data_IF_556594889844
#
_entry.id   IF_556594889844
#
_cell.length_a   1.000
_cell.length_b   1.000
_cell.length_c   1.000
_cell.angle_alpha   90.00
_cell.angle_beta   90.00
_cell.angle_gamma   90.00
#
_symmetry.space_group_name_H-M   'P 1'
#
loop_
_entity.id
_entity.type
_entity.pdbx_description
1 polymer ?
#
# COMPACT_ATOMS: atom_id res chain seq x y z
N UNK A 1 -6.04 -8.06 13.25
CA UNK A 1 -4.92 -7.89 12.38
C UNK A 1 -5.05 -6.14 12.22
N UNK A 2 -3.41 -6.15 12.36
CA UNK A 2 -3.10 -4.92 12.51
C UNK A 2 -3.96 -3.53 11.99
N UNK A 3 -4.47 -3.76 10.91
CA UNK A 3 -5.05 -2.60 10.02
C UNK A 3 -6.05 -2.50 10.70
N UNK A 4 -6.93 -3.44 10.70
CA UNK A 4 -8.50 -4.04 11.43
C UNK A 4 -8.30 -3.57 12.88
N UNK A 5 -6.88 -3.60 13.47
CA UNK A 5 -6.93 -3.03 14.91
C UNK A 5 -6.32 -1.64 14.88
N UNK A 6 -6.07 -1.01 13.66
CA UNK A 6 -6.22 0.57 14.11
C UNK A 6 -4.61 0.83 14.23
N UNK A 7 -3.76 -0.12 14.19
CA UNK A 7 -2.29 -0.33 14.78
C UNK A 7 -1.05 0.35 13.29
N UNK A 8 -1.27 0.33 12.49
CA UNK A 8 -0.78 0.77 11.00
C UNK A 8 -0.75 2.22 11.22
N UNK A 9 0.60 2.64 11.38
CA UNK A 9 0.51 4.53 10.70
C UNK A 9 0.76 4.83 9.88
N UNK A 10 1.43 3.91 8.70
CA UNK A 10 2.02 3.99 7.55
C UNK A 10 1.96 2.44 6.81
N UNK A 11 1.59 2.42 5.59
CA UNK A 11 1.60 1.82 4.39
C UNK A 11 2.40 1.63 3.43
N UNK A 12 3.56 1.26 3.00
CA UNK A 12 4.71 0.97 1.89
C UNK A 12 4.04 -0.34 0.98
N UNK A 13 3.63 0.21 -0.49
CA UNK A 13 3.66 -0.80 -1.67
C UNK A 13 5.05 -1.01 -2.05
N UNK A 14 5.63 -2.13 -2.55
CA UNK A 14 6.36 -2.18 -3.81
C UNK A 14 5.69 -3.31 -4.94
N UNK A 15 5.77 -2.52 -6.18
CA UNK A 15 4.89 -3.42 -7.10
C UNK A 15 5.68 -3.80 -8.52
N UNK A 16 6.38 -4.98 -9.16
CA UNK A 16 7.37 -5.33 -9.78
C UNK A 16 6.31 -5.02 -11.02
N UNK A 17 6.70 -4.69 -12.24
CA UNK A 17 6.17 -4.73 -13.79
C UNK A 17 5.14 -5.99 -14.09
N UNK A 18 5.45 -7.33 -12.95
CA UNK A 18 4.88 -8.72 -13.90
C UNK A 18 3.59 -8.94 -12.89
N UNK A 19 3.07 -9.32 -13.17
CA UNK A 19 1.55 -9.79 -12.56
C UNK A 19 1.91 -11.14 -12.05
N UNK A 20 1.75 -11.69 -11.06
CA UNK A 20 1.95 -12.62 -10.16
C UNK A 20 0.96 -13.79 -10.66
N UNK A 21 0.96 -14.38 -11.93
CA UNK A 21 0.46 -15.81 -12.21
C UNK A 21 -1.74 -15.64 -12.17
N UNK A 22 -2.24 -15.88 -12.32
CA UNK A 22 -3.80 -15.96 -12.72
C UNK A 22 -4.56 -16.42 -11.55
N UNK A 23 -3.82 -17.62 -10.99
CA UNK A 23 -4.20 -18.13 -9.73
C UNK A 23 -3.79 -17.74 -8.39
N UNK A 24 -2.90 -16.38 -8.21
CA UNK A 24 -2.36 -15.84 -7.05
C UNK A 24 -3.59 -15.30 -6.10
N UNK A 25 -3.06 -15.55 -5.36
CA UNK A 25 -4.10 -14.90 -4.18
C UNK A 25 -3.98 -13.35 -4.07
N UNK A 26 -4.73 -12.48 -4.39
CA UNK A 26 -5.05 -10.62 -3.89
C UNK A 26 -4.37 -10.59 -2.85
N UNK A 27 -3.41 -9.46 -2.99
CA UNK A 27 -3.19 -9.27 -1.80
C UNK A 27 -4.32 -8.67 -0.98
N UNK A 28 -4.78 -8.71 0.27
CA UNK A 28 -5.92 -7.96 1.22
C UNK A 28 -5.39 -6.47 1.01
N UNK A 29 -4.42 -5.38 0.19
CA UNK A 29 -4.37 -4.24 -0.02
C UNK A 29 -3.71 -4.24 -1.54
N UNK A 30 -4.34 -3.31 -2.21
CA UNK A 30 -3.42 -2.42 -3.36
C UNK A 30 -3.46 -1.37 -2.93
N UNK A 31 -2.34 -0.99 -4.39
CA UNK A 31 -2.23 1.08 -4.19
C UNK A 31 -3.71 1.91 -4.85
N UNK A 32 -4.85 0.86 -4.81
CA UNK A 32 -6.45 0.99 -5.32
C UNK A 32 -7.45 0.81 -4.53
N UNK A 33 -6.96 0.01 -3.59
CA UNK A 33 -7.67 0.14 -2.26
C UNK A 33 -7.32 0.31 -1.07
N UNK A 34 -6.56 1.54 -0.92
CA UNK A 34 -5.90 1.76 0.77
C UNK A 34 -7.33 2.11 1.41
N UNK A 35 -6.95 1.75 2.63
CA UNK A 35 -7.83 1.72 3.67
C UNK A 35 -8.23 3.43 3.78
N UNK A 36 -9.51 3.98 4.13
CA UNK A 36 -9.56 5.58 4.36
C UNK A 36 -9.08 6.07 5.53
N UNK A 37 -8.57 7.21 5.58
CA UNK A 37 -7.86 7.85 6.82
C UNK A 37 -6.00 7.34 6.60
N UNK A 38 -6.16 6.64 5.13
CA UNK A 38 -4.38 7.36 5.01
C UNK A 38 -4.38 8.06 3.48
N UNK A 39 -3.49 8.75 3.65
CA UNK A 39 -2.93 9.77 2.13
C UNK A 39 -2.16 9.63 2.01
N UNK A 40 -1.76 9.52 0.41
CA UNK A 40 -0.34 9.06 -0.33
C UNK A 40 0.48 10.34 0.53
N UNK A 41 1.65 10.01 0.62
CA UNK A 41 2.90 10.80 1.65
C UNK A 41 3.89 11.14 -0.42
N UNK A 42 4.13 10.20 -0.78
CA UNK A 42 4.92 10.06 -2.27
C UNK A 42 4.87 8.69 -2.72
N UNK A 43 4.84 8.84 -4.04
CA UNK A 43 5.76 7.45 -5.04
C UNK A 43 6.92 7.80 -5.60
N UNK A 44 7.25 6.66 -5.89
CA UNK A 44 9.04 6.79 -6.19
C UNK A 44 9.26 5.22 -7.37
N UNK A 45 10.15 4.97 -7.79
CA UNK A 45 10.43 3.97 -8.52
C UNK A 45 12.08 3.54 -8.41
N UNK A 46 12.22 1.95 -7.90
CA UNK A 46 13.62 1.96 -7.41
C UNK A 46 14.04 0.61 -8.33
N UNK A 47 14.66 0.61 -9.48
CA UNK A 47 14.92 0.39 -10.60
C UNK A 47 13.38 -0.15 -11.41
N UNK A 48 12.99 -1.48 -11.58
CA UNK A 48 11.56 -1.40 -12.29
C UNK A 48 10.60 -1.67 -11.36
N UNK A 49 11.13 -1.91 -10.08
CA UNK A 49 9.85 -1.32 -9.04
C UNK A 49 9.13 -0.01 -8.85
N UNK A 50 7.78 0.10 -8.88
CA UNK A 50 7.21 1.06 -8.48
C UNK A 50 7.09 0.73 -7.14
N UNK A 51 7.47 2.21 -6.09
CA UNK A 51 7.14 2.79 -4.88
C UNK A 51 5.82 3.70 -4.63
N UNK A 52 5.07 3.10 -3.49
CA UNK A 52 4.40 4.18 -3.30
C UNK A 52 4.32 3.67 -1.06
N UNK A 53 3.79 5.44 -0.87
CA UNK A 53 4.16 5.18 0.48
C UNK A 53 2.68 6.01 0.81
N UNK A 54 1.99 5.46 2.17
CA UNK A 54 1.08 6.45 2.91
C UNK A 54 0.90 6.12 3.78
N UNK A 55 0.43 7.65 5.15
CA UNK A 55 1.04 7.63 6.18
C UNK A 55 -0.58 8.03 6.66
N UNK A 56 -1.06 7.59 7.90
CA UNK A 56 -2.14 8.00 8.49
C UNK A 56 -2.79 9.43 8.60
N UNK A 57 -3.77 9.90 8.30
CA UNK A 57 -4.23 11.48 8.34
C UNK A 57 -4.29 11.78 10.10
N UNK A 58 -3.26 12.20 10.47
CA UNK A 58 -3.88 12.65 11.91
C UNK A 58 -4.56 13.76 11.93
N UNK A 59 -5.90 13.80 12.02
CA UNK A 59 -6.97 14.92 12.27
C UNK A 59 -6.37 15.44 14.33
N UNK A 60 -5.59 16.48 13.65
CA UNK A 60 -5.37 17.17 15.11
C UNK A 60 -6.69 18.12 15.37
#
# INVERSE_FOLDING_TARGET
AFLADGLVDRIVLFQGPEAIGGDGIASPIDADHIPAGFRKLREMRFGEDGYAEWIRDFQG
#
